data_IF_407849796308
#
_entry.id   IF_407849796308
#
_cell.length_a   1.000
_cell.length_b   1.000
_cell.length_c   1.000
_cell.angle_alpha   90.00
_cell.angle_beta   90.00
_cell.angle_gamma   90.00
#
_symmetry.space_group_name_H-M   'P 1'
#
loop_
_entity.id
_entity.type
_entity.pdbx_description
1 polymer ?
#
# COMPACT_ATOMS: atom_id res chain seq x y z
N UNK A 1 22.66 -2.12 7.42
CA UNK A 1 21.99 -0.90 6.93
C UNK A 1 22.00 0.01 8.21
N UNK A 2 22.10 1.60 7.88
CA UNK A 2 23.05 2.45 8.81
C UNK A 2 21.16 3.34 9.66
N UNK A 3 20.18 3.27 8.44
CA UNK A 3 18.96 4.02 8.98
C UNK A 3 17.59 3.06 9.46
N UNK A 4 17.02 3.78 10.56
CA UNK A 4 15.86 2.71 10.42
C UNK A 4 14.93 3.40 9.93
N UNK A 5 14.00 2.33 8.50
CA UNK A 5 13.19 2.62 7.82
C UNK A 5 11.65 2.23 8.57
N UNK A 6 11.41 2.02 9.49
CA UNK A 6 9.97 1.33 9.94
C UNK A 6 9.02 2.58 9.60
N UNK A 7 9.80 3.62 9.85
CA UNK A 7 8.77 5.02 9.51
C UNK A 7 8.14 5.31 8.32
N UNK A 8 8.98 4.88 6.97
CA UNK A 8 8.87 5.11 5.94
C UNK A 8 8.03 3.60 5.38
N UNK A 9 8.01 2.80 6.07
CA UNK A 9 7.03 1.33 6.21
C UNK A 9 5.96 1.32 6.44
N UNK A 10 6.14 2.21 7.48
CA UNK A 10 4.54 2.43 8.44
C UNK A 10 3.89 3.19 7.52
N UNK A 11 3.31 3.03 6.45
CA UNK A 11 2.36 4.46 5.96
C UNK A 11 0.94 3.70 5.44
N UNK A 12 -0.14 4.36 6.50
CA UNK A 12 -1.60 3.52 5.94
C UNK A 12 -2.56 4.77 4.68
N UNK A 13 -1.67 5.38 4.24
CA UNK A 13 -2.63 5.85 3.17
C UNK A 13 -2.69 5.33 1.66
N UNK A 14 -2.66 3.93 1.96
CA UNK A 14 -2.48 3.12 1.03
C UNK A 14 -3.99 2.73 0.21
N UNK A 15 -4.27 3.53 -1.22
CA UNK A 15 -5.13 2.75 -2.01
C UNK A 15 -4.87 1.07 -2.16
N UNK A 16 -5.45 0.00 -2.62
CA UNK A 16 -5.18 -1.18 -3.07
C UNK A 16 -6.47 -1.90 -4.14
N UNK A 17 -5.99 -3.16 -4.98
CA UNK A 17 -7.08 -3.97 -5.40
C UNK A 17 -6.23 -4.92 -4.92
N UNK A 18 -7.75 -6.02 -5.43
CA UNK A 18 -7.44 -7.68 -5.40
C UNK A 18 -8.14 -8.38 -6.70
N UNK A 19 -7.90 -9.24 -7.26
CA UNK A 19 -8.45 -10.07 -8.23
C UNK A 19 -8.15 -9.02 -9.41
N UNK A 20 -9.92 -9.13 -9.63
CA UNK A 20 -10.39 -8.35 -10.80
C UNK A 20 -10.36 -7.19 -10.41
N UNK A 21 -9.93 -5.99 -9.47
CA UNK A 21 -10.10 -4.86 -9.09
C UNK A 21 -10.96 -4.62 -8.36
N UNK A 22 -11.46 -5.70 -6.91
CA UNK A 22 -12.15 -5.42 -5.81
C UNK A 22 -11.21 -4.47 -4.82
N UNK A 23 -11.70 -3.43 -4.65
CA UNK A 23 -11.30 -2.69 -3.45
C UNK A 23 -10.78 -4.08 -2.38
N UNK A 24 -9.70 -3.29 -2.09
CA UNK A 24 -8.20 -4.20 -0.85
C UNK A 24 -7.89 -2.40 0.28
N UNK A 25 -8.09 -2.89 1.27
CA UNK A 25 -7.86 -2.29 2.43
C UNK A 25 -6.92 -2.85 3.26
N UNK A 26 -5.77 -2.39 3.22
CA UNK A 26 -4.43 -2.58 4.04
C UNK A 26 -3.79 -1.89 5.37
N UNK A 27 -4.21 -2.14 6.91
CA UNK A 27 -3.45 -1.30 7.40
C UNK A 27 -2.30 -2.23 8.26
N UNK A 28 -1.33 -1.15 8.65
CA UNK A 28 -0.41 -1.45 9.14
C UNK A 28 -0.83 -0.91 10.65
N UNK A 29 -0.82 -1.93 11.85
CA UNK A 29 -0.60 -1.48 13.10
C UNK A 29 0.64 -1.39 13.86
N UNK A 30 1.54 -2.00 13.16
CA UNK A 30 3.11 -1.60 13.81
C UNK A 30 4.17 -2.41 12.32
N UNK A 31 5.17 -2.04 12.37
CA UNK A 31 6.18 -1.93 11.58
C UNK A 31 7.05 -1.93 11.83
N UNK A 32 8.45 -2.83 12.85
CA UNK A 32 9.53 -2.38 13.69
C UNK A 32 10.66 -3.23 12.91
N UNK A 33 12.06 -2.87 12.93
CA UNK A 33 13.08 -3.47 12.42
C UNK A 33 13.75 -4.59 13.08
N UNK A 34 13.61 -5.51 13.04
CA UNK A 34 14.37 -6.69 13.89
C UNK A 34 15.57 -6.34 14.14
N UNK A 35 16.35 -7.04 15.35
CA UNK A 35 17.55 -6.56 15.62
C UNK A 35 18.74 -6.98 16.21
N UNK A 36 18.56 -8.33 15.02
CA UNK A 36 19.89 -9.25 14.41
C UNK A 36 20.28 -8.97 13.01
N UNK A 37 18.93 -8.85 12.34
CA UNK A 37 18.94 -9.42 10.95
C UNK A 37 18.64 -7.03 10.48
N UNK A 38 19.33 -6.78 10.19
CA UNK A 38 19.71 -5.22 9.55
C UNK A 38 18.74 -4.98 8.27
N UNK A 39 18.22 -5.41 7.51
CA UNK A 39 17.52 -5.59 6.11
C UNK A 39 15.93 -6.49 6.50
N UNK A 40 15.68 -7.02 7.81
CA UNK A 40 14.21 -7.23 8.32
C UNK A 40 13.45 -6.41 8.42
N UNK A 41 12.58 -6.58 8.77
CA UNK A 41 11.26 -5.70 9.11
C UNK A 41 9.87 -6.32 9.28
N UNK A 42 9.41 -6.10 10.73
CA UNK A 42 8.25 -7.37 11.26
C UNK A 42 7.32 -6.33 10.78
N UNK A 43 5.86 -6.78 10.64
CA UNK A 43 4.52 -6.44 10.31
C UNK A 43 3.60 -7.12 11.11
N UNK A 44 3.01 -6.03 11.78
CA UNK A 44 1.50 -6.34 12.09
C UNK A 44 0.44 -5.56 11.71
N UNK A 45 -0.73 -6.04 11.22
CA UNK A 45 -1.63 -5.33 10.90
C UNK A 45 -2.85 -6.54 9.98
N UNK A 46 -3.81 -5.94 9.42
CA UNK A 46 -5.28 -6.33 8.79
C UNK A 46 -5.21 -6.07 7.12
N UNK A 47 -5.75 -6.76 6.87
CA UNK A 47 -6.47 -6.60 5.67
C UNK A 47 -8.02 -6.74 5.83
N UNK A 48 -8.47 -6.11 4.53
CA UNK A 48 -10.41 -5.86 3.94
C UNK A 48 -10.45 -6.00 2.54
N UNK A 49 -11.68 -7.01 2.61
CA UNK A 49 -12.38 -7.18 0.95
C UNK A 49 -13.57 -7.29 1.48
N UNK A 50 -14.44 -6.16 0.73
CA UNK A 50 -15.68 -6.05 1.84
C UNK A 50 -15.89 -5.92 3.26
N UNK A 51 -16.78 -6.48 3.82
CA UNK A 51 -16.84 -6.63 5.22
C UNK A 51 -15.64 -7.55 5.66
N UNK A 52 -15.56 -8.53 5.04
CA UNK A 52 -14.08 -9.73 5.43
C UNK A 52 -12.68 -8.60 6.20
N UNK A 53 -12.07 -9.01 7.66
CA UNK A 53 -11.39 -8.33 8.19
C UNK A 53 -10.49 -9.65 8.17
N UNK A 54 -8.92 -9.31 7.67
CA UNK A 54 -8.27 -10.62 8.67
C UNK A 54 -7.05 -9.86 8.74
N UNK A 55 -6.47 -10.48 10.70
CA UNK A 55 -5.28 -10.09 11.25
C UNK A 55 -4.50 -10.49 10.54
N UNK A 56 -3.16 -9.85 9.94
CA UNK A 56 -1.79 -10.62 9.49
C UNK A 56 -0.50 -10.34 10.69
N UNK A 57 0.06 -11.26 10.00
CA UNK A 57 1.64 -10.83 10.51
C UNK A 57 2.91 -11.69 9.60
N UNK A 58 3.88 -10.56 9.36
CA UNK A 58 5.06 -10.77 8.19
C UNK A 58 6.29 -10.29 8.27
N UNK A 59 6.58 -9.99 6.96
CA UNK A 59 7.84 -9.34 7.26
C UNK A 59 8.45 -8.69 6.00
N UNK A 60 9.09 -7.82 5.69
CA UNK A 60 9.80 -6.84 4.84
C UNK A 60 10.99 -7.01 5.01
N UNK A 61 11.50 -7.80 3.42
CA UNK A 61 12.74 -7.82 3.84
C UNK A 61 13.38 -7.07 2.64
N UNK A 62 14.41 -6.13 3.16
CA UNK A 62 14.81 -5.17 2.04
C UNK A 62 16.23 -5.32 1.31
N UNK A 63 15.81 -5.25 -0.20
CA UNK A 63 16.72 -6.17 -1.03
C UNK A 63 18.16 -4.71 -1.76
N UNK A 64 17.94 -4.13 -1.79
CA UNK A 64 18.74 -3.29 -2.33
C UNK A 64 18.39 -1.78 -2.42
N UNK A 65 19.20 -0.90 -2.19
CA UNK A 65 18.75 0.33 -2.80
C UNK A 65 19.53 1.08 -3.91
N UNK A 66 18.82 2.18 -4.41
CA UNK A 66 19.20 2.58 -6.12
C UNK A 66 19.11 3.99 -5.67
N UNK A 67 20.36 5.01 -5.63
CA UNK A 67 20.24 6.77 -6.13
C UNK A 67 19.52 7.13 -6.90
N UNK A 68 18.54 8.15 -6.52
CA UNK A 68 17.97 8.25 -8.00
C UNK A 68 18.57 9.75 -8.40
N UNK A 69 18.94 9.89 -9.44
CA UNK A 69 19.32 11.14 -10.29
C UNK A 69 18.58 12.39 -9.41
N UNK A 70 20.13 12.84 -9.55
CA UNK A 70 19.69 14.59 -8.82
C UNK A 70 18.94 15.39 -9.90
N UNK A 71 17.76 15.69 -9.35
CA UNK A 71 16.86 16.46 -10.08
C UNK A 71 17.31 18.02 -9.90
N UNK A 72 16.27 18.86 -9.63
CA UNK A 72 16.40 20.01 -9.40
C UNK A 72 16.26 20.60 -7.94
N UNK A 73 16.63 19.46 -7.11
CA UNK A 73 16.86 19.69 -5.48
C UNK A 73 17.86 19.15 -4.90
N UNK A 74 18.38 20.27 -4.26
CA UNK A 74 19.87 19.84 -3.66
C UNK A 74 19.85 18.27 -2.18
N UNK A 75 18.85 18.03 -2.97
CA UNK A 75 18.76 16.73 -1.77
C UNK A 75 18.73 15.20 -2.47
N UNK A 76 19.74 14.47 -1.82
CA UNK A 76 19.80 12.74 -2.53
C UNK A 76 18.59 12.02 -2.30
N UNK A 77 18.25 11.70 -2.95
CA UNK A 77 16.97 10.99 -3.03
C UNK A 77 16.98 9.40 -3.43
N UNK A 78 16.89 8.35 -2.78
CA UNK A 78 16.76 6.94 -3.00
C UNK A 78 15.55 6.40 -3.44
N UNK A 79 15.48 4.89 -3.83
CA UNK A 79 14.21 4.11 -4.29
C UNK A 79 14.86 2.77 -3.08
N UNK A 80 14.08 2.67 -2.53
CA UNK A 80 14.36 0.89 -2.05
C UNK A 80 13.45 0.09 -2.49
N UNK A 81 13.91 -0.65 -2.88
CA UNK A 81 13.37 -2.22 -2.94
C UNK A 81 13.31 -3.48 -2.43
N UNK A 82 12.38 -4.08 -2.27
CA UNK A 82 12.13 -5.22 -0.77
C UNK A 82 11.13 -5.87 -0.94
N UNK A 83 10.97 -7.13 -0.67
CA UNK A 83 9.97 -8.27 -0.85
C UNK A 83 9.16 -8.59 0.65
N UNK A 84 8.16 -8.70 0.31
CA UNK A 84 7.11 -8.81 1.52
C UNK A 84 6.04 -10.19 1.57
N UNK A 85 6.00 -10.57 2.40
CA UNK A 85 5.12 -11.95 2.91
C UNK A 85 4.39 -11.62 4.01
N UNK A 86 3.16 -11.15 4.28
CA UNK A 86 1.92 -11.02 5.09
C UNK A 86 1.37 -12.47 5.32
N UNK A 87 1.33 -12.86 6.35
CA UNK A 87 0.29 -14.18 6.66
C UNK A 87 -0.98 -13.64 7.73
N UNK A 88 -2.16 -13.75 6.63
CA UNK A 88 -3.40 -13.71 7.53
C UNK A 88 -3.09 -15.35 8.34
N UNK A 89 -4.25 -14.63 9.91
CA UNK A 89 -4.76 -15.59 10.74
C UNK A 89 -5.39 -16.47 10.14
N UNK A 90 -5.19 -17.93 9.99
CA UNK A 90 -5.09 -19.06 9.44
C UNK A 90 -6.89 -19.63 9.66
N UNK A 91 -6.97 -19.22 11.17
CA UNK A 91 -8.43 -19.23 11.68
C UNK A 91 -9.68 -18.84 11.04
N UNK A 92 -8.97 -17.05 10.62
CA UNK A 92 -10.01 -16.53 9.75
C UNK A 92 -10.76 -16.87 8.49
N UNK A 93 -11.77 -16.60 8.14
CA UNK A 93 -13.04 -16.38 7.07
C UNK A 93 -12.23 -16.26 6.06
N UNK A 94 -11.99 -16.73 4.97
CA UNK A 94 -11.45 -16.45 3.31
C UNK A 94 -9.72 -15.96 3.84
N UNK A 95 -8.91 -15.99 5.04
CA UNK A 95 -7.65 -16.00 4.71
C UNK A 95 -6.81 -16.66 4.08
N UNK A 96 -5.47 -16.09 3.89
CA UNK A 96 -4.39 -16.56 2.83
C UNK A 96 -3.13 -15.79 3.08
N UNK A 97 -2.41 -15.59 1.96
CA UNK A 97 -1.02 -14.82 2.37
C UNK A 97 -0.75 -13.82 1.07
N UNK A 98 0.02 -12.68 1.60
CA UNK A 98 -0.04 -11.58 0.35
C UNK A 98 1.91 -11.92 1.02
N UNK A 99 2.13 -11.90 -0.86
CA UNK A 99 3.34 -12.08 -0.69
C UNK A 99 3.68 -11.24 -2.40
N UNK A 100 4.84 -10.43 -2.11
CA UNK A 100 5.72 -9.66 -3.51
C UNK A 100 6.75 -8.68 -3.64
N UNK A 101 6.34 -7.58 -3.96
CA UNK A 101 7.93 -6.59 -4.17
C UNK A 101 6.75 -5.40 -3.63
N UNK A 102 8.01 -4.66 -3.37
CA UNK A 102 7.92 -3.04 -2.72
C UNK A 102 8.79 -2.23 -3.33
N UNK A 103 8.18 -1.06 -3.71
CA UNK A 103 9.63 -0.13 -3.88
C UNK A 103 8.95 1.44 -2.98
N UNK A 104 9.77 1.98 -2.59
CA UNK A 104 10.00 2.90 -2.05
C UNK A 104 10.84 4.02 -2.31
N UNK A 105 10.29 5.51 -2.43
CA UNK A 105 11.23 6.49 -2.76
C UNK A 105 11.12 7.51 -1.10
N UNK A 106 12.37 7.19 -1.26
CA UNK A 106 12.29 8.68 0.17
C UNK A 106 13.66 9.60 0.15
N UNK A 107 14.12 10.23 0.75
CA UNK A 107 15.36 11.14 1.12
C UNK A 107 16.18 11.04 2.63
N UNK A 108 17.54 11.18 2.66
CA UNK A 108 17.72 11.43 3.78
C UNK A 108 18.55 12.70 4.41
N UNK A 109 18.35 13.24 5.81
CA UNK A 109 18.10 14.20 6.04
C UNK A 109 18.07 14.30 7.59
N UNK A 110 19.16 14.66 8.47
CA UNK A 110 19.50 14.76 9.81
C UNK A 110 19.56 13.68 10.35
N UNK A 111 20.38 12.52 9.81
CA UNK A 111 19.84 11.12 9.82
C UNK A 111 18.66 9.79 10.39
N UNK A 112 17.60 10.99 9.31
CA UNK A 112 16.28 10.82 9.44
C UNK A 112 16.03 10.34 8.43
N UNK A 113 15.06 9.04 8.28
CA UNK A 113 14.23 8.79 6.61
C UNK A 113 13.02 9.49 6.46
N UNK A 114 13.04 9.89 5.41
CA UNK A 114 11.35 10.50 5.29
C UNK A 114 11.18 10.05 3.65
N UNK A 115 9.88 9.78 3.93
CA UNK A 115 9.19 9.67 2.76
C UNK A 115 9.23 10.43 1.31
N UNK A 116 9.00 10.36 0.24
CA UNK A 116 9.66 11.47 -0.77
C UNK A 116 8.48 12.10 -1.37
N UNK A 117 7.90 12.61 -0.70
CA UNK A 117 6.75 13.50 -1.03
C UNK A 117 6.95 14.66 -2.25
N UNK A 118 8.20 15.03 -1.97
CA UNK A 118 8.76 16.03 -3.29
C UNK A 118 7.63 16.72 -4.34
N UNK A 119 7.02 15.15 -4.75
CA UNK A 119 6.05 15.34 -6.34
C UNK A 119 4.79 14.99 -5.51
N UNK A 120 4.15 15.44 -4.11
CA UNK A 120 2.88 14.21 -3.83
C UNK A 120 1.63 15.40 -4.03
N UNK A 121 1.65 16.29 -4.68
CA UNK A 121 0.78 17.35 -5.90
C UNK A 121 0.97 17.35 -6.97
N UNK A 122 1.78 16.52 -7.78
CA UNK A 122 2.16 16.32 -9.13
C UNK A 122 1.17 15.12 -9.85
N UNK A 123 0.60 15.66 -10.97
CA UNK A 123 0.00 14.42 -11.84
C UNK A 123 0.89 13.34 -12.12
N UNK A 124 -0.08 12.37 -11.49
CA UNK A 124 1.11 10.83 -11.67
C UNK A 124 1.95 10.22 -10.30
N UNK A 125 1.67 11.53 -9.49
CA UNK A 125 2.52 10.91 -8.32
C UNK A 125 2.28 9.19 -7.59
N UNK A 126 3.00 8.67 -7.19
CA UNK A 126 2.94 7.51 -6.52
C UNK A 126 4.16 7.10 -5.88
N UNK A 127 4.05 6.54 -4.39
CA UNK A 127 5.04 5.49 -3.86
C UNK A 127 4.56 4.70 -2.95
N UNK A 128 5.41 3.91 -2.52
CA UNK A 128 5.45 2.76 -1.60
C UNK A 128 4.25 1.78 -1.88
N UNK A 129 4.77 1.65 -3.54
CA UNK A 129 3.82 0.75 -4.21
C UNK A 129 4.37 -1.09 -4.00
N UNK A 130 3.53 -1.51 -3.29
CA UNK A 130 3.13 -3.00 -3.47
C UNK A 130 2.70 -3.92 -4.37
N UNK A 131 3.13 -4.61 -5.17
CA UNK A 131 3.39 -5.57 -6.22
C UNK A 131 2.94 -6.97 -6.05
N UNK A 132 1.78 -7.47 -5.84
CA UNK A 132 2.03 -8.74 -5.59
C UNK A 132 0.60 -9.78 -6.17
N UNK A 133 0.87 -10.73 -5.12
CA UNK A 133 -0.40 -11.56 -5.03
C UNK A 133 -0.73 -12.02 -3.57
N UNK A 134 -2.16 -12.14 -3.70
CA UNK A 134 -2.85 -13.33 -2.43
C UNK A 134 -2.94 -14.45 -2.89
N UNK A 135 -3.07 -15.26 -1.86
CA UNK A 135 -2.62 -16.87 -2.27
C UNK A 135 -3.93 -17.38 -0.99
N UNK A 136 -4.61 -17.66 -1.48
CA UNK A 136 -5.89 -18.49 -0.39
C UNK A 136 -5.13 -19.74 0.15
N UNK A 137 -5.46 -20.18 1.86
CA UNK A 137 -4.81 -20.87 2.56
C UNK A 137 -6.11 -22.26 2.17
N UNK A 138 -7.00 -22.00 1.89
CA UNK A 138 -8.04 -23.17 2.00
C UNK A 138 -7.99 -23.80 0.39
N UNK A 139 -8.06 -23.18 -0.40
CA UNK A 139 -8.15 -23.17 -1.87
C UNK A 139 -6.92 -23.11 -3.02
N UNK A 140 -6.02 -22.81 -2.50
CA UNK A 140 -5.17 -22.53 -3.03
C UNK A 140 -4.71 -21.15 -3.97
N UNK A 141 -6.58 -21.00 -4.20
CA UNK A 141 -6.42 -20.00 -5.52
C UNK A 141 -5.42 -18.59 -4.91
N UNK A 142 -4.66 -18.19 -6.86
CA UNK A 142 -3.95 -16.68 -6.67
C UNK A 142 -4.87 -15.81 -7.06
N UNK A 143 -4.75 -14.77 -6.69
CA UNK A 143 -5.51 -13.57 -7.36
C UNK A 143 -4.09 -12.07 -7.13
N UNK A 144 -3.96 -11.29 -8.12
CA UNK A 144 -2.88 -10.32 -8.20
C UNK A 144 -3.53 -9.38 -6.85
N UNK A 145 -2.84 -8.60 -6.27
CA UNK A 145 -3.31 -8.11 -4.66
C UNK A 145 -2.17 -6.43 -5.03
N UNK A 146 -2.29 -5.42 -5.20
CA UNK A 146 -1.32 -4.67 -5.31
C UNK A 146 -1.95 -3.24 -4.76
N UNK A 147 -1.34 -2.86 -3.91
CA UNK A 147 -1.75 -1.41 -2.95
C UNK A 147 -0.12 -0.65 -3.30
N UNK A 148 -0.60 0.80 -3.08
CA UNK A 148 0.25 1.80 -2.64
C UNK A 148 -0.60 3.19 -2.47
N UNK A 149 0.47 4.15 -2.17
CA UNK A 149 0.14 5.48 -2.12
C UNK A 149 0.20 6.27 -3.59
N UNK A 150 -0.99 7.02 -3.91
CA UNK A 150 -1.11 7.79 -4.77
C UNK A 150 -1.68 7.25 -6.07
N UNK A 151 -1.65 6.22 -6.04
CA UNK A 151 -1.63 4.96 -7.37
C UNK A 151 -1.54 3.69 -7.24
N UNK A 152 -1.67 2.32 -7.98
CA UNK A 152 -1.88 1.41 -7.92
C UNK A 152 -1.28 0.69 -8.47
N UNK A 153 0.17 0.07 -8.86
CA UNK A 153 0.67 -0.77 -9.29
C UNK A 153 -0.26 -1.87 -10.41
N UNK A 154 0.11 -1.77 -11.42
CA UNK A 154 -0.31 -2.93 -12.09
C UNK A 154 -1.55 -3.46 -12.23
N UNK A 155 -2.33 -2.28 -11.71
CA UNK A 155 -3.92 -2.27 -11.59
C UNK A 155 -5.02 -2.71 -12.42
N UNK A 156 -4.56 -2.88 -14.12
CA UNK A 156 -5.13 -3.81 -14.99
C UNK A 156 -6.60 -2.88 -15.18
N UNK A 157 -6.03 -1.66 -15.79
CA UNK A 157 -6.54 -0.73 -16.06
C UNK A 157 -7.86 0.00 -14.93
N UNK A 158 -7.38 -0.28 -14.02
CA UNK A 158 -8.51 0.13 -12.86
C UNK A 158 -8.43 1.75 -12.66
N UNK A 159 -7.45 2.16 -12.90
CA UNK A 159 -7.68 3.80 -12.85
C UNK A 159 -7.31 4.66 -14.90
N UNK A 160 -8.06 5.32 -14.81
CA UNK A 160 -8.48 5.80 -15.65
C UNK A 160 -8.08 7.57 -15.93
N UNK A 161 -7.38 7.47 -14.01
CA UNK A 161 -7.35 8.99 -13.44
C UNK A 161 -5.64 10.29 -14.47
N UNK A 162 -5.95 11.46 -14.95
CA UNK A 162 -4.80 11.79 -15.80
C UNK A 162 -4.06 12.46 -14.66
N UNK A 163 -5.03 12.94 -13.33
CA UNK A 163 -4.10 13.37 -12.42
C UNK A 163 -3.59 12.83 -11.17
N UNK A 164 -5.06 12.35 -10.64
CA UNK A 164 -5.11 11.41 -9.40
C UNK A 164 -5.80 10.50 -9.47
N UNK A 165 -5.85 9.51 -8.83
CA UNK A 165 -6.20 8.13 -9.01
C UNK A 165 -7.78 8.29 -9.50
N UNK A 166 -8.67 7.87 -10.19
CA UNK A 166 -9.78 7.89 -10.30
C UNK A 166 -10.48 6.15 -11.16
N UNK A 167 -11.48 5.67 -10.45
CA UNK A 167 -12.07 4.57 -10.83
C UNK A 167 -12.73 4.34 -11.90
N UNK A 168 -11.83 3.28 -12.83
CA UNK A 168 -13.30 3.10 -14.54
C UNK A 168 -14.35 2.95 -13.82
N UNK A 169 -15.40 3.82 -14.10
CA UNK A 169 -17.29 3.81 -14.21
C UNK A 169 -17.42 2.32 -14.15
N UNK A 170 -16.84 1.69 -15.06
CA UNK A 170 -17.63 0.09 -15.37
C UNK A 170 -16.83 -0.60 -14.15
N UNK A 171 -15.99 -0.41 -13.15
CA UNK A 171 -15.34 -0.85 -12.33
C UNK A 171 -15.71 -0.62 -10.62
N UNK A 172 -16.27 0.83 -10.87
CA UNK A 172 -16.86 1.53 -9.49
C UNK A 172 -17.53 0.43 -8.80
N UNK A 173 -18.69 -0.42 -8.71
CA UNK A 173 -19.14 -1.30 -8.57
C UNK A 173 -18.08 -2.45 -7.33
N UNK A 174 -17.24 -2.62 -7.77
CA UNK A 174 -16.58 -3.25 -7.05
C UNK A 174 -15.47 -2.82 -6.11
N UNK A 175 -16.83 -2.25 -5.00
CA UNK A 175 -16.75 -1.70 -3.62
C UNK A 175 -15.56 -0.35 -4.06
N UNK A 176 -15.64 0.68 -4.89
CA UNK A 176 -15.02 2.15 -5.15
C UNK A 176 -15.86 3.14 -5.17
N UNK A 177 -16.96 3.00 -4.46
CA UNK A 177 -18.34 4.06 -4.49
C UNK A 177 -18.07 4.98 -3.67
N UNK A 178 -17.46 4.57 -1.95
CA UNK A 178 -16.94 5.21 -0.95
C UNK A 178 -15.56 5.95 -1.26
N UNK A 179 -14.58 5.62 -1.70
CA UNK A 179 -13.79 6.08 -2.47
C UNK A 179 -13.99 6.97 -3.41
N UNK A 180 -14.74 6.86 -4.62
CA UNK A 180 -15.09 8.18 -5.85
C UNK A 180 -16.08 8.96 -4.93
N UNK A 181 -17.20 9.05 -4.20
CA UNK A 181 -17.68 10.03 -3.57
C UNK A 181 -16.74 10.63 -2.38
N UNK A 182 -15.37 10.47 -1.79
CA UNK A 182 -14.98 11.45 -1.01
C UNK A 182 -14.38 12.39 -1.80
N UNK A 183 -14.33 12.52 -3.28
CA UNK A 183 -13.37 12.90 -4.34
C UNK A 183 -14.78 14.09 -3.96
N UNK A 184 -15.75 14.03 -4.10
CA UNK A 184 -16.80 15.05 -4.27
C UNK A 184 -17.25 15.81 -2.76
N UNK A 185 -16.64 16.78 -2.42
CA UNK A 185 -16.93 16.78 -1.13
C UNK A 185 -18.14 17.35 -1.30
N UNK A 186 -18.78 18.16 -2.17
CA UNK A 186 -20.46 18.66 -2.06
C UNK A 186 -21.09 17.12 -2.32
N UNK A 187 -21.20 16.34 -2.38
CA UNK A 187 -21.77 14.94 -2.35
C UNK A 187 -22.51 14.68 -0.95
N UNK A 188 -24.28 14.65 -1.04
CA UNK A 188 -24.50 14.35 0.21
C UNK A 188 -24.41 13.17 0.73
N UNK A 189 -23.46 12.24 0.11
CA UNK A 189 -22.96 11.06 0.52
C UNK A 189 -22.07 11.13 1.71
N UNK A 190 -21.42 12.03 0.79
CA UNK A 190 -19.79 12.13 1.55
C UNK A 190 -19.23 11.59 2.74
N UNK A 191 -20.07 12.46 3.65
CA UNK A 191 -19.75 11.50 5.51
C UNK A 191 -19.85 10.35 5.61
N UNK A 192 -20.69 9.68 4.73
CA UNK A 192 -21.32 8.48 5.10
C UNK A 192 -19.94 7.69 4.27
N UNK A 193 -19.25 8.15 3.14
CA UNK A 193 -18.16 7.68 1.99
C UNK A 193 -17.16 7.86 3.19
N UNK A 194 -16.82 8.87 3.71
CA UNK A 194 -15.80 9.10 4.91
C UNK A 194 -15.06 8.22 6.08
N UNK A 195 -16.94 7.81 6.19
CA UNK A 195 -17.02 6.60 7.43
C UNK A 195 -16.76 5.57 6.77
N UNK A 196 -16.70 5.47 5.89
CA UNK A 196 -16.70 3.86 5.00
C UNK A 196 -15.06 3.85 4.95
N UNK A 197 -14.63 4.93 4.58
CA UNK A 197 -13.05 4.74 4.17
C UNK A 197 -12.34 5.03 5.52
N UNK A 198 -12.79 5.21 6.67
CA UNK A 198 -12.00 5.71 7.96
C UNK A 198 -12.83 4.25 9.24
N UNK A 199 -13.38 3.45 8.58
CA UNK A 199 -14.58 2.39 9.04
C UNK A 199 -13.45 1.54 10.08
N UNK A 200 -13.22 1.32 11.50
CA UNK A 200 -12.52 0.72 12.27
C UNK A 200 -12.54 -1.06 11.74
N UNK A 201 -11.24 -1.13 11.86
CA UNK A 201 -10.84 -2.76 11.43
C UNK A 201 -10.53 -3.67 12.68
#
# INVERSE_FOLDING_TARGET
>A
MRYDYSRLLLNNNTIGCIGSGQRLYIHFDTIYKDKKIAELYHVIGKSRVKDNVCFFSGNIHISKFKQLDAEFYPIKRYKMFAKYEFKEDTKQYGAGVFSGQLESDFFIYKDSVYMDEIYSGVDGYYNNQYEGVWKSYKTNAIKKANFGIGRIPNDNGLDIGSSEFRVDPSKQHLGWDSYMNIMNPDNKVYQRATAEEQREW
#
